data_IF_183195763845
#
_entry.id   IF_183195763845
#
_cell.length_a   1.000
_cell.length_b   1.000
_cell.length_c   1.000
_cell.angle_alpha   90.00
_cell.angle_beta   90.00
_cell.angle_gamma   90.00
#
_symmetry.space_group_name_H-M   'P 1'
#
loop_
_entity.id
_entity.type
_entity.pdbx_description
1 polymer ?
#
# COMPACT_ATOMS: atom_id res chain seq x y z
N UNK A 1 -22.70 12.70 15.43
CA UNK A 1 -22.11 12.14 14.28
C UNK A 1 -22.75 11.25 13.94
N UNK A 2 -23.13 11.63 12.44
CA UNK A 2 -24.41 10.57 11.86
C UNK A 2 -23.03 9.89 10.93
N UNK A 3 -23.22 8.21 11.37
CA UNK A 3 -22.04 7.42 11.00
C UNK A 3 -23.53 6.50 9.78
N UNK A 4 -22.40 6.50 9.01
CA UNK A 4 -23.21 5.64 7.61
C UNK A 4 -22.51 4.73 7.35
N UNK A 5 -21.68 3.99 7.66
CA UNK A 5 -20.92 2.74 8.02
C UNK A 5 -19.87 2.42 6.67
N UNK A 6 -19.77 3.44 5.61
CA UNK A 6 -19.31 3.54 4.70
C UNK A 6 -20.34 2.90 3.82
N UNK A 7 -21.36 3.07 3.68
CA UNK A 7 -22.93 3.01 2.65
C UNK A 7 -22.48 4.78 1.62
N UNK A 8 -22.31 4.42 0.18
CA UNK A 8 -22.27 5.52 -0.31
C UNK A 8 -22.92 6.35 -0.64
N UNK A 9 -24.09 5.34 -0.80
CA UNK A 9 -25.70 6.39 -1.36
C UNK A 9 -26.63 6.28 -0.36
N UNK A 10 -25.71 6.16 0.96
CA UNK A 10 -26.68 6.49 2.77
C UNK A 10 -26.03 8.10 2.86
N UNK A 11 -24.62 8.44 2.58
CA UNK A 11 -23.51 8.96 2.64
C UNK A 11 -24.31 10.44 1.75
N UNK A 12 -24.61 10.26 0.56
CA UNK A 12 -24.67 11.12 -0.72
C UNK A 12 -26.27 11.67 -0.01
N UNK A 13 -26.94 10.58 0.04
CA UNK A 13 -28.57 11.25 0.18
C UNK A 13 -28.35 12.33 2.09
N UNK A 14 -27.93 11.98 2.87
CA UNK A 14 -27.30 12.58 4.11
C UNK A 14 -26.67 14.04 3.65
N UNK A 15 -26.34 13.85 2.61
CA UNK A 15 -25.57 15.36 2.26
C UNK A 15 -25.79 15.93 1.25
N UNK A 16 -27.54 15.57 0.58
CA UNK A 16 -28.63 16.24 -0.03
C UNK A 16 -28.19 15.89 -1.92
N UNK A 17 -27.58 15.00 -2.12
CA UNK A 17 -26.99 14.63 -3.46
C UNK A 17 -27.84 13.63 -4.00
N UNK A 18 -28.66 14.56 -5.05
CA UNK A 18 -29.42 13.25 -5.86
C UNK A 18 -28.57 11.99 -6.65
N UNK A 19 -27.83 12.81 -7.33
CA UNK A 19 -27.33 11.86 -8.19
C UNK A 19 -26.15 11.05 -7.40
N UNK A 20 -25.36 10.01 -6.73
CA UNK A 20 -24.05 9.42 -5.65
C UNK A 20 -23.06 8.65 -6.98
N UNK A 21 -23.42 8.54 -8.05
CA UNK A 21 -22.19 7.92 -8.32
C UNK A 21 -20.95 8.59 -9.15
N UNK A 22 -21.69 9.84 -9.67
CA UNK A 22 -20.24 10.73 -9.89
C UNK A 22 -19.78 11.75 -8.73
N UNK A 23 -20.39 11.77 -7.56
CA UNK A 23 -19.42 12.31 -6.45
C UNK A 23 -18.56 11.01 -5.99
N UNK A 24 -18.72 10.01 -6.06
CA UNK A 24 -17.88 9.30 -5.34
C UNK A 24 -16.58 9.36 -6.11
N UNK A 25 -16.80 8.96 -8.03
CA UNK A 25 -16.06 8.62 -8.87
C UNK A 25 -15.23 10.29 -8.86
N UNK A 26 -15.52 11.03 -8.78
CA UNK A 26 -14.85 12.66 -8.28
C UNK A 26 -13.87 12.49 -7.04
N UNK A 27 -14.45 12.14 -5.97
CA UNK A 27 -13.92 12.20 -4.89
C UNK A 27 -13.30 11.08 -4.06
N UNK A 28 -12.64 10.04 -5.29
CA UNK A 28 -12.52 8.88 -5.15
C UNK A 28 -10.84 8.83 -4.55
N UNK A 29 -10.13 9.68 -5.02
CA UNK A 29 -8.62 9.78 -3.92
C UNK A 29 -8.93 10.37 -2.59
N UNK A 30 -9.73 11.66 -2.30
CA UNK A 30 -9.68 11.60 -0.81
C UNK A 30 -10.77 10.40 -0.02
N UNK A 31 -11.31 9.72 -0.68
CA UNK A 31 -12.35 8.84 -0.22
C UNK A 31 -11.09 7.28 0.02
N UNK A 32 -9.50 7.68 -0.43
CA UNK A 32 -8.95 6.83 -0.21
C UNK A 32 -7.81 7.25 0.76
N UNK A 33 -7.64 8.13 0.86
CA UNK A 33 -6.48 9.40 1.90
C UNK A 33 -7.68 9.49 2.86
N UNK A 34 -8.79 9.88 3.06
CA UNK A 34 -9.66 9.04 4.03
C UNK A 34 -9.85 8.03 5.02
N UNK A 35 -9.84 6.84 4.31
CA UNK A 35 -9.97 5.55 4.55
C UNK A 35 -8.20 5.20 4.62
N UNK A 36 -7.25 5.80 4.55
CA UNK A 36 -5.75 5.34 4.68
C UNK A 36 -5.67 6.04 5.86
N UNK A 37 -6.04 7.27 6.69
CA UNK A 37 -5.88 8.59 7.76
C UNK A 37 -6.73 7.37 8.40
N UNK A 38 -7.95 6.79 8.35
CA UNK A 38 -8.93 6.19 10.04
C UNK A 38 -7.95 4.99 10.13
N UNK A 39 -7.58 3.97 9.34
CA UNK A 39 -6.45 3.28 9.53
C UNK A 39 -5.42 3.38 10.11
N UNK A 40 -4.66 4.75 9.29
CA UNK A 40 -3.51 5.10 10.84
C UNK A 40 -3.72 5.22 11.95
N UNK A 41 -5.03 5.92 12.24
CA UNK A 41 -5.56 6.24 13.19
C UNK A 41 -5.79 4.91 14.80
N UNK A 42 -6.11 3.94 13.49
CA UNK A 42 -6.36 2.59 14.12
C UNK A 42 -5.16 1.79 14.64
N UNK A 43 -3.94 2.14 13.78
CA UNK A 43 -2.80 1.27 13.83
C UNK A 43 -2.34 1.01 15.50
N UNK A 44 -1.82 2.15 16.47
CA UNK A 44 -1.82 2.18 17.55
C UNK A 44 -2.65 0.95 18.68
N UNK A 45 -4.16 0.97 18.19
CA UNK A 45 -4.78 0.31 19.07
C UNK A 45 -5.15 -1.18 18.32
N UNK A 46 -4.67 -1.29 17.13
CA UNK A 46 -4.03 -2.82 16.62
C UNK A 46 -3.17 -3.52 17.44
N UNK A 47 -2.18 -2.50 17.37
CA UNK A 47 -0.69 -2.83 18.29
C UNK A 47 -0.84 -3.31 19.52
N UNK A 48 -1.79 -2.39 20.32
CA UNK A 48 -1.79 -2.80 21.71
C UNK A 48 -2.72 -4.08 21.76
N UNK A 49 -3.82 -4.48 20.84
CA UNK A 49 -4.24 -5.80 20.56
C UNK A 49 -3.47 -6.82 20.56
N UNK A 50 -2.51 -6.37 19.41
CA UNK A 50 -1.75 -7.75 19.82
C UNK A 50 -0.58 -8.18 20.81
N UNK A 51 -0.56 -7.08 21.68
CA UNK A 51 0.24 -7.03 22.75
C UNK A 51 -0.47 -7.58 24.32
N UNK A 52 -1.56 -7.01 23.85
CA UNK A 52 -2.29 -7.43 24.57
C UNK A 52 -2.70 -9.31 25.11
N UNK A 53 -3.04 -9.59 23.71
CA UNK A 53 -2.95 -11.29 22.73
C UNK A 53 -1.73 -11.97 23.44
N UNK A 54 -0.76 -10.90 23.33
CA UNK A 54 0.74 -11.91 23.40
C UNK A 54 0.80 -11.90 25.35
N UNK A 55 0.37 -11.10 25.81
CA UNK A 55 0.87 -10.67 27.35
C UNK A 55 -0.28 -11.91 28.38
N UNK A 56 -1.86 -11.98 27.93
CA UNK A 56 -2.74 -12.59 27.97
C UNK A 56 -2.66 -14.12 28.75
N UNK A 57 -2.21 -14.43 29.78
CA UNK A 57 -2.84 -15.45 30.63
C UNK A 57 -4.29 -16.55 30.49
N UNK A 58 -5.14 -15.46 29.80
CA UNK A 58 -6.26 -16.04 29.79
C UNK A 58 -6.61 -16.43 28.29
N UNK A 59 -7.24 -17.61 27.81
CA UNK A 59 -7.74 -17.97 27.08
C UNK A 59 -8.70 -17.14 25.84
N UNK A 60 -7.95 -15.94 25.32
CA UNK A 60 -8.64 -15.04 24.13
C UNK A 60 -9.61 -15.92 23.17
N UNK A 61 -10.71 -15.88 22.90
CA UNK A 61 -11.55 -16.07 22.17
C UNK A 61 -11.34 -15.74 20.68
N UNK A 62 -11.59 -16.57 19.85
CA UNK A 62 -10.66 -16.45 18.36
C UNK A 62 -9.14 -15.53 18.46
N UNK A 63 -8.63 -16.01 19.87
CA UNK A 63 -7.29 -14.89 19.37
C UNK A 63 -6.59 -15.11 17.92
N UNK A 64 -6.31 -16.05 17.53
CA UNK A 64 -5.63 -15.99 15.96
C UNK A 64 -6.37 -14.85 14.94
N UNK A 65 -7.58 -15.15 15.04
CA UNK A 65 -8.61 -14.71 13.57
C UNK A 65 -8.64 -13.16 14.39
N UNK A 66 -8.27 -12.43 15.58
CA UNK A 66 -7.57 -11.22 15.97
C UNK A 66 -6.79 -10.97 15.64
N UNK A 67 -5.57 -11.24 15.95
CA UNK A 67 -3.85 -11.45 15.66
C UNK A 67 -3.82 -11.12 14.09
N UNK A 68 -4.44 -11.81 13.12
CA UNK A 68 -4.90 -11.80 11.92
C UNK A 68 -5.27 -10.05 11.23
N UNK A 69 -6.55 -10.07 11.95
CA UNK A 69 -7.04 -8.65 11.66
C UNK A 69 -6.22 -7.73 11.82
N UNK A 70 -5.44 -7.50 13.40
CA UNK A 70 -4.56 -6.77 13.63
C UNK A 70 -3.09 -6.21 12.49
N UNK A 71 -2.74 -7.97 12.25
CA UNK A 71 -2.06 -7.23 11.86
C UNK A 71 -1.84 -6.85 10.08
N UNK A 72 -3.37 -7.35 9.64
CA UNK A 72 -3.82 -6.65 8.36
C UNK A 72 -3.69 -4.87 8.33
N UNK A 73 -4.12 -4.34 9.68
CA UNK A 73 -4.50 -3.17 9.95
C UNK A 73 -2.83 -2.59 9.83
N UNK A 74 -1.75 -2.95 10.56
CA UNK A 74 -0.02 -2.55 10.77
C UNK A 74 0.18 -2.90 9.27
N UNK A 75 0.33 -3.67 8.89
CA UNK A 75 0.80 -4.37 7.07
C UNK A 75 0.11 -3.29 6.49
N UNK A 76 -1.33 -2.86 6.74
CA UNK A 76 -1.65 -1.41 5.57
C UNK A 76 -1.22 0.17 5.68
N UNK A 77 -0.89 0.18 7.38
CA UNK A 77 -0.17 1.54 7.31
C UNK A 77 1.10 1.44 6.93
N UNK A 78 1.82 0.44 6.54
CA UNK A 78 3.79 0.55 6.06
C UNK A 78 4.46 0.22 7.24
N UNK A 79 3.78 -0.32 8.68
CA UNK A 79 4.51 -0.61 9.22
C UNK A 79 5.61 -1.85 8.98
N UNK A 80 5.11 -2.95 7.99
CA UNK A 80 5.74 -4.26 7.48
C UNK A 80 6.88 -4.20 6.20
N UNK A 81 5.97 -3.73 5.20
CA UNK A 81 6.68 -3.58 4.11
C UNK A 81 7.42 -2.61 3.64
N UNK A 82 8.91 -3.10 3.24
CA UNK A 82 9.95 -2.60 2.62
C UNK A 82 9.61 -3.23 0.95
N UNK A 83 9.19 -2.19 0.13
CA UNK A 83 9.22 -2.66 -1.19
C UNK A 83 10.39 -2.75 -1.51
N UNK A 84 11.44 -4.03 -1.75
CA UNK A 84 12.67 -4.27 -2.20
C UNK A 84 12.46 -3.94 -3.84
N UNK A 85 13.36 -2.75 -4.10
CA UNK A 85 12.56 -2.71 -5.87
C UNK A 85 14.49 -3.33 -6.35
N UNK A 86 14.15 -4.29 -7.04
CA UNK A 86 15.36 -5.46 -7.51
C UNK A 86 15.68 -4.56 -8.83
N UNK A 87 16.34 -3.56 -8.57
CA UNK A 87 16.80 -2.77 -10.09
C UNK A 87 18.15 -3.59 -10.80
N UNK A 88 17.42 -4.83 -11.35
CA UNK A 88 18.38 -5.28 -12.40
C UNK A 88 18.81 -4.06 -13.95
N UNK A 89 19.98 -3.81 -13.33
CA UNK A 89 20.50 -2.96 -14.99
C UNK A 89 21.18 -4.24 -15.31
N UNK A 90 20.42 -4.87 -16.57
CA UNK A 90 21.21 -5.79 -17.16
C UNK A 90 21.75 -4.14 -18.64
N UNK A 91 22.79 -4.10 -18.61
CA UNK A 91 23.82 -3.57 -18.88
C UNK A 91 23.38 -4.12 -20.94
N UNK A 92 22.75 -3.83 -21.16
CA UNK A 92 22.17 -3.26 -23.09
C UNK A 92 23.01 -2.46 -23.23
N UNK A 93 23.88 -2.78 -23.63
CA UNK A 93 25.06 -1.64 -24.40
C UNK A 93 26.75 -1.24 -24.49
N UNK A 94 26.92 -2.85 -24.98
CA UNK A 94 28.10 -2.64 -25.28
C UNK A 94 28.90 -3.55 -26.85
N UNK A 95 28.05 -2.66 -27.64
CA UNK A 95 29.01 -2.65 -29.14
C UNK A 95 30.19 -1.98 -28.77
N UNK A 96 31.03 -2.94 -28.85
CA UNK A 96 32.57 -2.82 -28.66
C UNK A 96 32.89 -2.51 -30.85
N UNK A 97 32.77 -1.18 -30.99
CA UNK A 97 32.78 -1.19 -33.03
C UNK A 97 34.25 -0.86 -33.09
N UNK A 98 35.63 -2.04 -33.23
CA UNK A 98 36.88 -2.17 -33.33
C UNK A 98 37.02 -1.30 -34.68
N UNK A 99 37.77 -0.14 -34.78
CA UNK A 99 38.31 -0.05 -35.92
C UNK A 99 38.81 -0.27 -36.87
N UNK A 100 38.43 -0.61 -38.18
CA UNK A 100 39.72 -1.61 -38.92
C UNK A 100 41.12 -1.45 -38.69
N UNK A 101 41.86 -2.00 -38.62
CA UNK A 101 43.51 -2.13 -39.10
C UNK A 101 43.69 -1.80 -40.37
N UNK A 102 44.44 -0.53 -40.08
CA UNK A 102 45.05 0.12 -41.74
C UNK A 102 46.43 -1.12 -41.41
N UNK A 103 46.28 -1.26 -43.01
CA UNK A 103 47.42 -2.25 -43.87
C UNK A 103 48.26 -1.25 -43.80
N UNK A 104 49.43 -1.65 -42.74
CA UNK A 104 50.62 -0.76 -43.34
C UNK A 104 51.12 -1.39 -44.36
N UNK A 105 51.14 -0.78 -45.73
CA UNK A 105 51.94 -1.02 -46.82
C UNK A 105 53.49 -0.97 -46.37
N UNK A 106 54.30 -1.89 -46.42
CA UNK A 106 55.44 -1.84 -45.99
C UNK A 106 56.53 -2.28 -47.76
N UNK A 107 56.62 -0.92 -48.37
CA UNK A 107 57.16 -0.61 -49.55
C UNK A 107 58.93 -0.75 -49.03
N UNK A 108 59.57 -1.33 -48.74
CA UNK A 108 60.94 -1.57 -49.73
C UNK A 108 61.69 -3.08 -49.21
#
# INVERSE_FOLDING_TARGET
MIETGGDPKKAAELSGYTTHWNVVKSLKNEIIDMASTILAQSAPQAAQKLVDVMESNEPIPQASMRVQAAQTILDRVGLGKKDTIDVKHEVMGGVFILPAKEEIIIEA
#
